data_IF_125211896425
#
_entry.id   IF_125211896425
#
_cell.length_a   1.000
_cell.length_b   1.000
_cell.length_c   1.000
_cell.angle_alpha   90.00
_cell.angle_beta   90.00
_cell.angle_gamma   90.00
#
_symmetry.space_group_name_H-M   'P 1'
#
loop_
_entity.id
_entity.type
_entity.pdbx_description
1 polymer ?
#
# COMPACT_ATOMS: atom_id res chain seq x y z
N UNK A 1 -0.34 -19.38 7.71
CA UNK A 1 -0.65 -18.80 8.41
C UNK A 1 -0.91 -17.17 8.22
N UNK A 2 -1.63 -17.05 8.95
CA UNK A 2 -2.53 -15.25 8.48
C UNK A 2 -2.42 -14.42 9.42
N UNK A 3 -1.86 -12.90 9.42
CA UNK A 3 -1.81 -12.09 10.26
C UNK A 3 -2.08 -11.15 10.03
N UNK A 4 -3.66 -10.20 10.90
CA UNK A 4 -4.23 -9.31 10.04
C UNK A 4 -3.80 -7.94 11.14
N UNK A 5 -3.76 -6.98 10.65
CA UNK A 5 -3.17 -5.79 11.60
C UNK A 5 -3.91 -4.19 11.23
N UNK A 6 -5.02 -3.70 12.57
CA UNK A 6 -5.93 -2.70 11.75
C UNK A 6 -5.22 -1.37 12.40
N UNK A 7 -5.19 -0.74 12.00
CA UNK A 7 -4.13 0.51 12.35
C UNK A 7 -5.61 2.16 12.40
N UNK A 8 -6.29 2.83 12.71
CA UNK A 8 -6.97 3.59 12.96
C UNK A 8 -6.08 5.07 13.25
N UNK A 9 -6.57 6.23 12.96
CA UNK A 9 -5.85 8.06 13.00
C UNK A 9 -6.26 8.56 12.94
N UNK A 10 -6.25 9.75 13.47
CA UNK A 10 -7.41 10.83 13.10
C UNK A 10 -6.38 12.37 13.23
N UNK A 11 -6.25 12.83 12.20
CA UNK A 11 -5.27 13.90 11.48
C UNK A 11 -6.13 15.10 11.32
N UNK A 12 -5.54 15.93 12.74
CA UNK A 12 -6.31 17.32 12.57
C UNK A 12 -5.90 18.65 11.51
N UNK A 13 -6.37 18.01 10.09
CA UNK A 13 -6.04 18.88 8.94
C UNK A 13 -7.39 18.22 7.89
N UNK A 14 -6.97 19.21 7.45
CA UNK A 14 -8.39 18.98 6.42
C UNK A 14 -8.27 17.79 5.35
N UNK A 15 -9.43 17.05 4.55
CA UNK A 15 -9.05 16.42 3.93
C UNK A 15 -8.37 16.07 2.44
N UNK A 16 -8.36 17.93 2.10
CA UNK A 16 -7.59 17.75 0.64
C UNK A 16 -5.92 18.12 1.38
N UNK A 17 -5.90 18.54 2.42
CA UNK A 17 -4.41 18.01 2.68
C UNK A 17 -3.50 17.00 3.22
N UNK A 18 -4.54 16.63 3.48
CA UNK A 18 -4.28 15.26 3.94
C UNK A 18 -3.54 14.22 2.97
N UNK A 19 -4.57 14.16 1.62
CA UNK A 19 -4.25 13.50 0.72
C UNK A 19 -3.83 14.07 -0.31
N UNK A 20 -3.28 15.37 -0.31
CA UNK A 20 -2.07 15.85 -1.27
C UNK A 20 -0.70 15.86 -0.40
N UNK A 21 -0.44 15.88 0.44
CA UNK A 21 0.38 15.04 1.32
C UNK A 21 1.05 13.39 1.11
N UNK A 22 -0.32 12.49 1.08
CA UNK A 22 -0.27 11.23 0.70
C UNK A 22 0.42 11.29 -1.01
N UNK A 23 -0.29 11.56 -1.56
CA UNK A 23 0.11 11.76 -3.00
C UNK A 23 1.13 11.82 -3.32
N UNK A 24 1.98 13.09 -2.79
CA UNK A 24 3.22 13.57 -2.57
C UNK A 24 4.06 13.11 -1.85
N UNK A 25 4.13 12.30 -1.18
CA UNK A 25 4.68 11.86 -0.11
C UNK A 25 6.44 11.47 -0.58
N UNK A 26 6.18 10.90 -1.62
CA UNK A 26 7.81 10.55 -1.55
C UNK A 26 8.60 11.76 -3.08
N UNK A 27 10.06 11.97 -2.70
CA UNK A 27 10.60 11.12 -1.53
C UNK A 27 10.12 11.16 -0.20
N UNK A 28 10.76 11.20 0.51
CA UNK A 28 10.61 10.72 2.14
C UNK A 28 11.42 10.35 3.34
N UNK A 29 12.08 11.15 3.65
CA UNK A 29 13.30 10.59 4.84
C UNK A 29 12.99 9.55 5.74
N UNK A 30 11.75 9.44 6.08
CA UNK A 30 10.92 8.30 6.89
C UNK A 30 11.22 6.89 6.26
N UNK A 31 10.98 6.88 4.78
CA UNK A 31 11.10 6.17 3.98
C UNK A 31 11.79 5.57 2.72
N UNK A 32 13.22 5.41 3.49
CA UNK A 32 14.55 5.78 2.98
C UNK A 32 14.32 3.93 2.04
N UNK A 33 13.28 3.17 1.92
CA UNK A 33 13.45 2.09 0.94
C UNK A 33 13.25 1.93 0.04
N UNK A 34 12.04 3.17 -0.02
CA UNK A 34 11.54 3.41 -1.60
C UNK A 34 12.68 4.08 -2.86
N UNK A 35 13.02 3.29 -3.48
CA UNK A 35 14.02 4.07 -5.11
C UNK A 35 12.97 4.74 -5.82
N UNK A 36 11.99 4.55 -5.97
CA UNK A 36 11.49 5.10 -7.04
C UNK A 36 10.03 5.12 -7.07
N UNK A 37 9.03 5.64 -7.56
CA UNK A 37 7.67 5.50 -8.07
C UNK A 37 7.22 5.78 -9.43
N UNK A 38 6.94 4.61 -10.09
CA UNK A 38 6.28 4.79 -11.20
C UNK A 38 4.50 4.63 -11.54
N UNK A 39 3.98 5.74 -12.02
CA UNK A 39 2.34 6.07 -12.41
C UNK A 39 2.43 5.26 -13.61
N UNK A 40 1.99 4.12 -13.47
CA UNK A 40 1.82 3.33 -14.13
C UNK A 40 0.22 3.25 -15.26
N UNK A 41 -0.78 4.18 -14.28
CA UNK A 41 -2.44 4.37 -15.27
C UNK A 41 -2.57 5.34 -14.12
N UNK A 42 -3.45 6.79 -14.81
CA UNK A 42 -4.24 7.91 -14.33
C UNK A 42 -5.06 7.94 -15.05
N UNK A 43 -6.34 7.81 -14.92
CA UNK A 43 -7.70 8.07 -14.81
C UNK A 43 -8.63 9.06 -14.62
N UNK A 44 -9.69 9.90 -15.18
CA UNK A 44 -10.57 10.11 -14.59
C UNK A 44 -11.99 10.14 -14.89
N UNK A 45 -12.75 9.78 -14.65
CA UNK A 45 -14.26 9.51 -14.48
C UNK A 45 -14.62 10.52 -15.13
N UNK A 46 -15.27 11.10 -16.09
CA UNK A 46 -15.98 12.15 -16.58
C UNK A 46 -17.35 12.57 -15.69
N UNK A 47 -17.88 11.38 -15.65
CA UNK A 47 -19.32 10.66 -14.65
C UNK A 47 -19.36 11.42 -13.34
N UNK A 48 -18.55 10.54 -12.71
CA UNK A 48 -18.20 10.55 -11.33
C UNK A 48 -17.53 11.33 -10.89
N UNK A 49 -16.15 11.75 -11.58
CA UNK A 49 -15.18 13.21 -11.15
C UNK A 49 -13.96 11.83 -10.56
N UNK A 50 -14.57 10.54 -10.01
CA UNK A 50 -13.28 9.82 -9.63
C UNK A 50 -12.66 9.86 -10.04
N UNK A 51 -11.00 9.88 -9.68
CA UNK A 51 -9.29 9.95 -10.23
C UNK A 51 -9.05 8.47 -9.51
N UNK A 52 -8.95 7.84 -10.83
CA UNK A 52 -8.41 6.41 -10.41
C UNK A 52 -6.68 6.62 -11.00
N UNK A 53 -6.02 6.24 -9.87
CA UNK A 53 -4.38 5.97 -10.29
C UNK A 53 -3.35 4.63 -10.12
N UNK A 54 -2.79 4.10 -10.93
CA UNK A 54 -1.93 2.86 -10.17
C UNK A 54 -0.57 3.28 -10.56
N UNK A 55 -0.12 3.11 -9.23
CA UNK A 55 1.67 3.39 -9.12
C UNK A 55 2.28 1.96 -8.70
N UNK A 56 3.61 1.98 -9.06
CA UNK A 56 4.35 0.55 -9.03
C UNK A 56 5.76 1.86 -8.19
N UNK A 57 5.67 0.75 -7.20
CA UNK A 57 6.34 1.67 -5.81
C UNK A 57 7.97 0.64 -6.34
N UNK A 58 9.15 1.00 -6.33
CA UNK A 58 10.34 0.05 -5.89
C UNK A 58 10.99 0.41 -4.51
N UNK A 59 11.46 -0.71 -4.45
CA UNK A 59 11.81 -0.86 -2.41
C UNK A 59 13.22 -1.75 -2.80
N UNK A 60 13.80 -1.18 -2.10
CA UNK A 60 15.16 -1.85 -1.63
C UNK A 60 14.68 -3.25 -1.09
N UNK A 61 15.48 -4.39 -0.97
CA UNK A 61 15.33 -5.24 -0.17
C UNK A 61 15.76 -5.10 1.37
N UNK A 62 14.56 -5.18 1.92
CA UNK A 62 14.66 -5.09 3.45
C UNK A 62 15.10 -6.77 4.24
N UNK A 63 15.02 -7.42 3.52
CA UNK A 63 14.90 -8.79 4.05
C UNK A 63 16.48 -8.87 4.49
N UNK A 64 15.94 -9.62 5.94
CA UNK A 64 17.43 -9.87 6.52
C UNK A 64 18.59 -10.61 5.87
N UNK A 65 19.79 -10.07 5.97
CA UNK A 65 20.84 -11.23 5.37
C UNK A 65 21.30 -12.33 5.47
N UNK A 66 20.50 -12.81 6.45
CA UNK A 66 20.68 -14.67 7.23
C UNK A 66 19.38 -15.36 6.14
N UNK A 67 18.26 -14.52 5.89
CA UNK A 67 17.25 -14.78 4.94
C UNK A 67 17.62 -14.94 3.59
N UNK A 68 18.27 -14.19 3.51
CA UNK A 68 18.82 -13.87 1.72
C UNK A 68 19.48 -15.04 1.19
N UNK A 69 20.36 -15.71 2.08
CA UNK A 69 20.65 -17.04 1.89
C UNK A 69 20.00 -17.71 1.42
N UNK A 70 18.84 -17.60 1.33
CA UNK A 70 17.58 -18.87 0.53
C UNK A 70 17.60 -17.67 -0.90
N UNK A 71 18.28 -18.25 -2.31
CA UNK A 71 18.15 -17.63 -3.07
C UNK A 71 16.83 -16.92 -3.83
N UNK A 72 15.57 -17.52 -3.49
CA UNK A 72 14.70 -16.86 -3.95
C UNK A 72 14.42 -15.50 -3.35
N UNK A 73 15.05 -15.28 -1.97
CA UNK A 73 14.82 -13.75 -1.43
C UNK A 73 15.68 -13.13 -1.44
N UNK A 74 16.68 -13.49 -2.55
CA UNK A 74 18.07 -12.47 -2.83
C UNK A 74 17.46 -11.89 -3.62
N UNK A 75 16.41 -11.25 -4.12
CA UNK A 75 16.04 -10.15 -5.26
C UNK A 75 16.96 -8.66 -4.67
N UNK A 76 16.72 -8.18 -5.96
CA UNK A 76 17.48 -6.54 -6.04
C UNK A 76 16.73 -5.65 -5.66
N UNK A 77 15.36 -5.81 -5.76
CA UNK A 77 14.56 -4.59 -5.72
C UNK A 77 12.89 -5.76 -4.86
N UNK A 78 12.12 -4.97 -4.15
CA UNK A 78 10.74 -5.37 -4.04
C UNK A 78 9.69 -4.47 -4.58
N UNK A 79 9.08 -4.72 -5.82
CA UNK A 79 7.89 -4.39 -6.42
C UNK A 79 6.85 -4.02 -5.31
N UNK A 80 6.06 -3.04 -5.10
CA UNK A 80 4.59 -2.85 -4.65
C UNK A 80 3.32 -2.12 -5.81
N UNK A 81 2.42 -2.57 -5.91
CA UNK A 81 1.14 -2.07 -6.62
C UNK A 81 0.55 -1.37 -5.50
N UNK A 82 0.05 0.09 -6.11
CA UNK A 82 -0.57 0.97 -5.46
C UNK A 82 -1.82 1.51 -6.18
N UNK A 83 -3.37 1.20 -6.07
CA UNK A 83 -4.11 1.65 -6.88
C UNK A 83 -4.77 2.67 -6.06
N UNK A 84 -5.04 3.61 -6.24
CA UNK A 84 -5.98 4.33 -5.83
C UNK A 84 -7.24 4.79 -6.52
N UNK A 85 -8.53 5.36 -6.17
CA UNK A 85 -9.68 5.79 -5.65
C UNK A 85 -9.94 7.09 -4.98
N UNK A 86 -9.95 8.02 -5.77
CA UNK A 86 -10.48 9.85 -5.23
C UNK A 86 -11.19 10.02 -6.06
N UNK A 87 -12.51 10.31 -4.45
CA UNK A 87 -13.34 11.18 -4.99
C UNK A 87 -13.69 12.11 -4.33
N UNK A 88 -12.82 13.45 -4.72
CA UNK A 88 -13.72 14.91 -4.16
C UNK A 88 -14.65 15.45 -3.80
N UNK A 89 -15.78 14.84 -4.69
CA UNK A 89 -17.07 15.24 -3.86
C UNK A 89 -17.56 14.46 -2.50
N UNK A 90 -17.25 13.30 -2.42
CA UNK A 90 -17.53 13.00 -1.39
C UNK A 90 -16.83 12.87 0.07
N UNK A 91 -15.04 13.42 -0.32
CA UNK A 91 -14.11 13.68 0.36
C UNK A 91 -13.53 12.12 1.01
N UNK A 92 -13.62 11.16 0.23
CA UNK A 92 -13.63 9.78 0.38
C UNK A 92 -12.09 9.46 -0.28
N UNK A 93 -10.74 9.01 -0.24
CA UNK A 93 -9.63 8.38 -0.99
C UNK A 93 -9.80 7.00 -0.33
N UNK A 94 -10.13 5.74 -1.88
CA UNK A 94 -9.26 4.47 -1.17
C UNK A 94 -7.88 3.56 -1.88
N UNK A 95 -7.67 3.68 -1.07
CA UNK A 95 -6.27 2.56 -1.67
C UNK A 95 -6.39 1.36 -1.35
N UNK A 96 -5.86 0.51 -2.14
CA UNK A 96 -5.49 -0.91 -2.38
C UNK A 96 -3.60 -1.11 -2.59
N UNK A 97 -2.73 -1.62 -1.64
CA UNK A 97 -1.70 -1.76 -2.05
C UNK A 97 -1.86 -3.44 -1.82
N UNK A 98 -0.60 -3.87 -2.95
CA UNK A 98 -0.03 -5.23 -2.86
C UNK A 98 1.13 -5.27 -3.07
N UNK A 99 1.91 -6.49 -2.32
CA UNK A 99 3.32 -6.91 -2.86
C UNK A 99 3.13 -7.75 -4.23
N UNK A 100 4.08 -7.38 -5.26
CA UNK A 100 4.08 -8.19 -6.87
C UNK A 100 5.21 -9.04 -6.57
N UNK A 101 6.39 -9.18 -6.09
CA UNK A 101 7.28 -9.69 -5.82
C UNK A 101 6.90 -10.51 -4.33
N UNK A 102 7.16 -11.93 -4.76
CA UNK A 102 7.51 -13.45 -4.13
C UNK A 102 5.77 -13.64 -3.52
N UNK A 103 4.67 -13.33 -4.30
CA UNK A 103 2.97 -13.43 -4.45
C UNK A 103 3.27 -15.09 -4.19
N UNK A 104 4.01 -16.57 -4.67
CA UNK A 104 4.01 -17.54 -4.72
C UNK A 104 4.16 -17.72 -3.00
N UNK A 105 4.94 -17.32 -2.28
CA UNK A 105 5.24 -17.62 -1.25
C UNK A 105 4.75 -17.07 0.36
N UNK A 106 4.63 -15.55 0.01
CA UNK A 106 3.72 -14.65 0.77
C UNK A 106 2.71 -13.95 -0.13
N UNK A 107 1.86 -13.57 0.60
CA UNK A 107 0.74 -12.39 -0.03
C UNK A 107 0.93 -11.10 1.44
N UNK A 108 1.18 -9.91 0.92
CA UNK A 108 1.20 -8.41 1.73
C UNK A 108 -0.04 -7.69 0.96
N UNK A 109 -1.09 -7.77 1.43
CA UNK A 109 -1.96 -6.83 1.37
C UNK A 109 -2.50 -5.48 1.86
N UNK A 110 -2.83 -4.51 1.36
CA UNK A 110 -3.08 -3.47 2.56
C UNK A 110 -4.37 -2.70 1.92
N UNK A 111 -5.36 -2.48 2.61
CA UNK A 111 -6.69 -1.58 2.04
C UNK A 111 -6.24 0.09 2.98
N UNK A 112 -6.49 0.85 2.50
CA UNK A 112 -6.51 1.81 3.19
C UNK A 112 -7.90 2.77 2.87
N UNK A 113 -8.45 4.00 3.87
CA UNK A 113 -9.21 4.70 3.56
C UNK A 113 -8.93 5.82 4.30
N UNK A 114 -8.81 7.30 3.46
CA UNK A 114 -9.20 8.79 4.07
C UNK A 114 -10.66 8.94 3.92
N UNK A 115 -10.86 9.39 4.94
CA UNK A 115 -12.09 10.27 4.94
C UNK A 115 -12.42 11.70 5.98
N UNK A 116 -13.10 12.71 5.48
CA UNK A 116 -13.57 13.55 5.87
C UNK A 116 -13.95 12.76 7.67
N UNK A 117 -13.75 13.58 8.70
CA UNK A 117 -14.59 13.22 9.80
C UNK A 117 -16.20 13.72 10.19
N UNK A 118 -16.55 12.75 10.56
CA UNK A 118 -18.28 13.53 10.15
C UNK A 118 -18.29 14.49 11.74
N UNK A 119 -17.16 14.34 12.47
CA UNK A 119 -17.43 15.19 13.98
C UNK A 119 -16.67 16.56 13.90
N UNK A 120 -15.53 16.65 12.53
CA UNK A 120 -15.03 18.12 12.48
C UNK A 120 -15.08 17.87 11.11
N UNK A 121 -15.50 18.59 9.75
CA UNK A 121 -14.45 18.66 8.70
C UNK A 121 -13.23 19.36 8.29
N UNK A 122 -12.60 20.02 9.37
CA UNK A 122 -11.24 20.13 9.43
C UNK A 122 -10.66 19.36 9.75
N UNK A 123 -11.11 17.55 10.23
CA UNK A 123 -10.27 16.69 10.33
C UNK A 123 -10.36 15.29 9.59
N UNK A 124 -9.71 14.24 9.01
CA UNK A 124 -9.53 13.42 8.65
C UNK A 124 -9.50 12.36 9.12
N UNK A 125 -9.80 11.31 8.65
CA UNK A 125 -9.83 10.01 9.54
C UNK A 125 -9.70 8.92 8.62
N UNK A 126 -8.79 8.25 8.97
CA UNK A 126 -7.56 6.78 8.58
C UNK A 126 -7.87 5.89 9.32
N UNK A 127 -8.31 4.99 8.08
CA UNK A 127 -8.54 3.50 8.47
C UNK A 127 -7.72 2.90 7.54
N UNK A 128 -6.99 1.86 7.98
CA UNK A 128 -6.01 1.26 7.87
C UNK A 128 -5.89 -0.45 7.82
N UNK A 129 -6.08 -1.50 6.66
CA UNK A 129 -6.44 -2.59 6.87
C UNK A 129 -4.92 -3.82 6.65
N UNK A 130 -3.98 -4.14 7.16
CA UNK A 130 -3.07 -4.92 6.10
C UNK A 130 -2.64 -6.48 7.08
N UNK A 131 -2.87 -6.99 5.91
CA UNK A 131 -2.92 -8.28 5.85
C UNK A 131 -1.68 -9.19 5.49
N UNK A 132 -1.12 -10.04 6.03
CA UNK A 132 -0.01 -10.64 6.03
C UNK A 132 -0.32 -12.36 5.83
N UNK A 133 0.00 -12.96 4.80
CA UNK A 133 -0.21 -14.14 4.55
C UNK A 133 1.01 -15.14 3.79
N UNK A 134 1.80 -16.13 5.40
CA UNK A 134 2.93 -16.75 4.40
C UNK A 134 2.04 -18.38 3.86
N UNK A 135 2.25 -18.77 2.68
CA UNK A 135 2.03 -19.76 2.19
C UNK A 135 3.16 -20.76 2.20
N UNK A 136 4.03 -20.76 2.70
CA UNK A 136 5.63 -21.17 2.88
C UNK A 136 5.38 -22.73 3.86
N UNK A 137 4.60 -22.69 4.57
CA UNK A 137 3.83 -23.52 5.47
C UNK A 137 2.87 -24.49 4.72
N UNK A 138 3.03 -25.02 4.03
CA UNK A 138 2.17 -25.53 3.32
C UNK A 138 2.01 -26.82 2.11
N UNK A 139 3.39 -26.90 1.67
CA UNK A 139 3.72 -28.26 1.17
C UNK A 139 5.00 -29.30 1.19
N UNK A 140 4.57 -30.00 1.97
CA UNK A 140 5.75 -31.67 2.18
C UNK A 140 4.77 -32.36 0.91
N UNK A 141 5.78 -31.98 -0.51
CA UNK A 141 4.89 -32.74 -1.34
C UNK A 141 5.67 -34.36 -0.66
N UNK A 142 4.84 -35.44 -0.70
CA UNK A 142 5.28 -36.73 -0.37
C UNK A 142 6.50 -36.84 -1.38
N UNK A 143 7.81 -37.96 -1.03
CA UNK A 143 8.59 -38.30 -1.73
C UNK A 143 8.52 -39.26 -2.57
N UNK A 144 8.25 -38.83 -3.67
CA UNK A 144 8.38 -40.22 -5.10
C UNK A 144 9.72 -40.56 -4.86
#
# INVERSE_FOLDING_TARGET
MVITLEVRKLYKYPFERVVEMHLNKYPCPLEKHIRGIKTVEEKTDCKSGIIYRRKIAICNNVVPKILRKINILNVNDIYMEEESWLDMKQKIMNIKSRCLTWTQYASLNEVSFFKESGENPDWTEFYQTRQCSCNWCGETKPAV
#
